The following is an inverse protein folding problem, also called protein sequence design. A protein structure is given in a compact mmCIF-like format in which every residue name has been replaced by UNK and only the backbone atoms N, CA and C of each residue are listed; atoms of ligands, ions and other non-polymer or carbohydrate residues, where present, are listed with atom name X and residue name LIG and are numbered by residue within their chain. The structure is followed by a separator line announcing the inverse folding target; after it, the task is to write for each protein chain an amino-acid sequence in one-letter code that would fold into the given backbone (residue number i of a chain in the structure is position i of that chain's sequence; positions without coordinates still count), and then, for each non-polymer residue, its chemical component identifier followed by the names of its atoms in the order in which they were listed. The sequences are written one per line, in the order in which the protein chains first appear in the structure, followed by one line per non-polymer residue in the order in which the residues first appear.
data_IF_779256142419
#
_entry.id   IF_779256142419
#
_cell.length_a   1.000
_cell.length_b   1.000
_cell.length_c   1.000
_cell.angle_alpha   90.00
_cell.angle_beta   90.00
_cell.angle_gamma   90.00
#
_symmetry.space_group_name_H-M   'P 1'
#
loop_
_entity.id
_entity.type
_entity.pdbx_description
1 polymer ?
#
# COMPACT_ATOMS: atom_id res chain seq x y z
N UNK A 1 24.58 -22.31 9.01
CA UNK A 1 24.62 -23.75 10.55
C UNK A 1 23.03 -24.17 10.23
N UNK A 2 22.40 -25.39 10.59
CA UNK A 2 21.67 -26.01 10.24
C UNK A 2 20.99 -26.28 11.67
N UNK A 3 19.70 -25.48 12.14
CA UNK A 3 18.89 -25.47 13.23
C UNK A 3 17.95 -26.66 13.00
N UNK A 4 17.74 -27.23 13.98
CA UNK A 4 16.07 -28.11 14.40
C UNK A 4 15.49 -27.03 15.13
N UNK A 5 14.29 -27.35 15.26
CA UNK A 5 13.07 -26.15 15.84
C UNK A 5 13.30 -25.65 17.27
N UNK A 6 13.31 -26.61 18.09
CA UNK A 6 14.10 -26.29 19.23
C UNK A 6 15.60 -25.05 19.29
N UNK A 7 16.36 -25.44 18.82
CA UNK A 7 17.67 -24.39 18.44
C UNK A 7 16.88 -23.15 17.76
N UNK A 8 16.14 -23.61 16.66
CA UNK A 8 15.47 -21.95 15.93
C UNK A 8 15.06 -21.18 16.92
N UNK A 9 13.68 -21.72 18.18
CA UNK A 9 13.16 -20.48 19.12
C UNK A 9 14.12 -20.36 19.59
N UNK A 10 15.11 -21.10 20.10
CA UNK A 10 16.57 -20.62 21.12
C UNK A 10 16.40 -19.71 20.29
N UNK A 11 17.18 -19.34 19.25
CA UNK A 11 17.98 -18.90 18.36
C UNK A 11 17.21 -17.29 18.41
N UNK A 12 15.97 -17.33 18.22
CA UNK A 12 14.74 -16.29 18.26
C UNK A 12 14.59 -15.33 19.16
N UNK A 13 14.55 -16.20 20.21
CA UNK A 13 14.57 -15.90 21.51
C UNK A 13 15.83 -15.35 22.37
N UNK A 14 16.69 -15.63 21.76
CA UNK A 14 18.04 -15.08 22.61
C UNK A 14 18.15 -13.53 22.48
N UNK A 15 18.28 -13.03 24.08
CA UNK A 15 18.69 -11.87 23.89
C UNK A 15 20.03 -11.55 25.09
N UNK A 16 21.31 -12.56 25.04
CA UNK A 16 22.44 -12.04 25.73
C UNK A 16 23.24 -11.43 25.72
N UNK A 17 23.41 -10.94 23.67
CA UNK A 17 24.34 -10.11 23.31
C UNK A 17 24.38 -8.78 24.00
N UNK A 18 25.46 -8.12 23.06
CA UNK A 18 25.27 -6.49 23.58
C UNK A 18 24.17 -5.71 22.95
N UNK A 19 23.64 -5.95 21.65
CA UNK A 19 22.67 -5.25 21.06
C UNK A 19 21.10 -5.73 21.34
N UNK A 20 21.09 -6.36 23.10
CA UNK A 20 20.19 -7.32 23.14
C UNK A 20 18.59 -7.06 22.65
N UNK A 21 17.36 -6.35 22.38
CA UNK A 21 16.46 -6.56 21.65
C UNK A 21 16.60 -6.04 20.38
N UNK A 22 17.40 -4.90 20.13
CA UNK A 22 18.09 -4.77 18.58
C UNK A 22 18.45 -6.00 18.08
N UNK A 23 19.62 -6.65 18.67
CA UNK A 23 20.02 -7.90 18.15
C UNK A 23 18.90 -9.59 18.35
N UNK A 24 17.69 -9.62 18.77
CA UNK A 24 16.99 -10.61 18.54
C UNK A 24 15.90 -9.92 17.74
N UNK A 25 15.62 -8.51 17.05
CA UNK A 25 14.93 -8.32 16.17
C UNK A 25 15.53 -9.24 14.78
N UNK A 26 17.11 -8.73 14.39
CA UNK A 26 17.84 -9.05 13.91
C UNK A 26 17.79 -10.51 13.68
N UNK A 27 17.46 -11.49 14.65
CA UNK A 27 17.53 -12.49 14.19
C UNK A 27 16.37 -13.25 13.78
N UNK A 28 15.09 -12.50 14.76
CA UNK A 28 13.91 -12.81 13.98
C UNK A 28 13.42 -13.07 12.40
N UNK A 29 13.91 -11.56 11.83
CA UNK A 29 14.13 -11.55 10.70
C UNK A 29 15.06 -12.41 10.17
N UNK A 30 16.10 -12.64 10.19
CA UNK A 30 16.76 -13.66 9.34
C UNK A 30 16.32 -14.90 9.59
N UNK A 31 15.77 -15.35 10.74
CA UNK A 31 14.91 -16.44 10.48
C UNK A 31 13.52 -16.62 9.68
N UNK A 32 12.84 -15.44 9.49
CA UNK A 32 11.98 -15.56 8.76
C UNK A 32 12.46 -15.77 7.25
N UNK A 33 13.71 -14.98 6.73
CA UNK A 33 14.05 -15.20 5.53
C UNK A 33 14.40 -16.59 5.48
N UNK A 34 15.17 -16.83 6.18
CA UNK A 34 15.26 -18.31 5.72
C UNK A 34 14.38 -19.53 6.17
N UNK A 35 13.31 -19.29 6.68
CA UNK A 35 12.10 -19.83 6.92
C UNK A 35 11.27 -19.71 4.98
N UNK A 36 11.39 -18.73 4.95
CA UNK A 36 10.74 -18.42 3.56
C UNK A 36 11.35 -19.26 2.58
N UNK A 37 12.46 -19.29 2.53
CA UNK A 37 13.37 -19.73 1.04
C UNK A 37 13.51 -21.27 1.61
N UNK A 38 13.43 -21.61 2.89
CA UNK A 38 13.16 -23.24 3.09
C UNK A 38 11.57 -23.28 2.26
N UNK A 39 10.82 -22.49 2.94
CA UNK A 39 9.06 -22.92 2.18
C UNK A 39 8.99 -22.80 1.05
N UNK A 40 9.67 -22.55 0.28
CA UNK A 40 9.59 -22.24 -1.23
C UNK A 40 10.56 -23.39 -1.80
N UNK A 41 10.62 -23.85 -1.33
CA UNK A 41 12.22 -25.06 -1.97
C UNK A 41 10.52 -26.45 -2.23
N UNK A 42 11.50 -26.90 -3.28
CA UNK A 42 10.41 -27.89 -3.79
C UNK A 42 9.55 -29.34 -2.86
N UNK A 43 11.17 -29.49 -2.51
CA UNK A 43 10.75 -30.64 -1.23
C UNK A 43 9.37 -29.88 0.02
N UNK A 44 9.50 -28.83 0.12
CA UNK A 44 8.83 -28.35 0.90
C UNK A 44 6.97 -28.38 0.06
N UNK A 45 7.23 -27.96 -0.65
CA UNK A 45 5.78 -27.72 -1.72
C UNK A 45 5.16 -29.04 -2.03
N UNK A 46 5.83 -30.45 -2.21
CA UNK A 46 5.34 -31.79 -2.11
C UNK A 46 4.59 -32.18 -1.02
N UNK A 47 5.34 -32.11 -0.37
CA UNK A 47 4.85 -32.35 1.72
C UNK A 47 4.19 -31.53 2.01
N UNK A 48 3.49 -30.33 1.61
CA UNK A 48 2.56 -29.54 2.00
C UNK A 48 1.25 -29.90 2.85
N UNK A 49 0.95 -31.15 2.47
CA UNK A 49 -0.25 -31.61 2.89
C UNK A 49 0.14 -32.07 4.24
N UNK A 50 0.96 -32.61 4.69
CA UNK A 50 1.31 -33.34 5.87
C UNK A 50 1.89 -32.23 6.87
N UNK A 51 2.48 -31.15 6.25
CA UNK A 51 2.92 -30.06 7.05
C UNK A 51 1.78 -29.00 7.03
N UNK A 52 0.98 -29.12 6.51
CA UNK A 52 -0.79 -28.28 6.88
C UNK A 52 -1.14 -28.40 8.35
N UNK A 53 -1.82 -29.65 8.39
CA UNK A 53 -2.11 -29.88 9.78
C UNK A 53 -1.38 -29.23 11.12
N UNK A 54 -0.09 -29.73 10.96
CA UNK A 54 0.62 -29.20 11.96
C UNK A 54 0.63 -27.40 12.34
N UNK A 55 1.06 -26.86 10.79
CA UNK A 55 0.50 -25.22 10.74
C UNK A 55 -0.20 -24.59 11.41
N UNK A 56 -2.04 -25.50 10.66
CA UNK A 56 -2.71 -24.64 11.03
C UNK A 56 -3.35 -24.95 12.89
N UNK A 57 -2.50 -26.17 13.09
CA UNK A 57 -2.66 -26.18 15.06
C UNK A 57 -1.98 -25.51 15.81
N UNK A 58 -1.00 -24.42 14.86
CA UNK A 58 0.00 -23.82 15.38
C UNK A 58 -0.41 -22.11 15.57
N UNK A 59 -1.72 -21.96 14.40
CA UNK A 59 -1.48 -20.88 14.09
C UNK A 59 -2.76 -19.89 13.59
N UNK A 60 -3.69 -19.06 14.47
CA UNK A 60 -4.71 -18.50 14.94
C UNK A 60 -5.07 -17.45 13.21
N UNK A 61 -5.84 -18.13 12.68
CA UNK A 61 -5.88 -17.19 11.32
C UNK A 61 -7.63 -16.92 11.00
N UNK A 62 -7.47 -16.11 10.58
CA UNK A 62 -8.99 -15.88 9.49
C UNK A 62 -8.61 -15.95 8.23
N UNK A 63 -7.89 -16.85 7.07
CA UNK A 63 -8.13 -17.06 5.81
C UNK A 63 -8.30 -18.62 5.67
N UNK A 64 -9.04 -18.84 5.09
CA UNK A 64 -10.17 -19.73 4.96
C UNK A 64 -8.92 -20.69 4.19
N UNK A 65 -9.58 -22.62 4.21
CA UNK A 65 -8.39 -23.35 3.94
C UNK A 65 -8.39 -23.19 2.32
N UNK A 66 -9.59 -22.86 1.90
CA UNK A 66 -9.83 -22.75 0.11
C UNK A 66 -9.24 -21.40 -0.51
N UNK A 67 -8.69 -20.72 0.49
CA UNK A 67 -7.89 -19.49 -0.04
C UNK A 67 -6.41 -19.79 -0.01
N UNK A 68 -6.13 -20.57 0.58
CA UNK A 68 -4.24 -20.70 0.87
C UNK A 68 -3.58 -21.37 -0.30
N UNK A 69 -4.28 -21.55 -1.54
CA UNK A 69 -4.16 -22.36 -2.89
C UNK A 69 -3.02 -21.60 -3.57
N UNK A 70 -3.82 -20.46 -3.70
CA UNK A 70 -3.62 -19.07 -4.55
C UNK A 70 -2.25 -18.37 -3.70
N UNK A 71 -2.68 -18.08 -2.78
CA UNK A 71 -0.76 -17.32 -1.81
C UNK A 71 0.12 -18.53 -2.03
N UNK A 72 -0.19 -20.04 -2.33
CA UNK A 72 1.24 -20.75 -2.36
C UNK A 72 1.89 -20.60 -3.92
N UNK A 73 0.22 -20.25 -4.80
CA UNK A 73 1.20 -20.39 -6.50
C UNK A 73 1.49 -18.89 -6.11
N UNK A 74 1.30 -17.78 -5.61
CA UNK A 74 1.98 -16.40 -5.44
C UNK A 74 2.85 -16.48 -4.93
N UNK A 75 3.51 -17.17 -3.59
CA UNK A 75 4.71 -17.69 -2.94
C UNK A 75 5.98 -18.30 -4.01
N UNK A 76 5.39 -19.28 -4.65
CA UNK A 76 5.92 -19.92 -5.84
C UNK A 76 6.71 -18.91 -6.71
N UNK A 77 5.94 -17.70 -7.52
CA UNK A 77 6.34 -17.06 -8.30
C UNK A 77 7.26 -15.97 -7.76
N UNK A 78 6.91 -15.61 -6.42
CA UNK A 78 7.70 -14.58 -5.34
C UNK A 78 9.23 -14.45 -5.68
N UNK A 79 10.04 -13.56 -6.55
CA UNK A 79 11.22 -13.52 -5.96
C UNK A 79 11.60 -13.15 -4.98
N UNK A 80 12.36 -14.10 -3.53
CA UNK A 80 12.85 -14.32 -2.46
C UNK A 80 13.79 -13.48 -2.14
N UNK A 81 14.39 -12.98 -3.46
CA UNK A 81 15.79 -12.71 -3.50
C UNK A 81 15.28 -10.63 -3.59
N UNK A 82 14.08 -10.67 -3.51
CA UNK A 82 13.54 -9.01 -3.82
C UNK A 82 12.81 -9.21 -2.24
N UNK A 83 12.78 -9.97 -1.59
CA UNK A 83 12.44 -10.15 -0.03
C UNK A 83 13.14 -8.96 0.99
N UNK A 84 12.69 -7.55 1.37
CA UNK A 84 13.41 -6.81 2.18
C UNK A 84 12.44 -6.68 3.24
N UNK A 85 13.71 -6.33 4.36
CA UNK A 85 13.30 -6.65 6.19
C UNK A 85 13.85 -5.07 6.79
N UNK A 86 13.03 -4.89 7.19
CA UNK A 86 13.31 -3.03 7.58
C UNK A 86 12.76 -3.05 8.89
N UNK A 87 14.16 -2.53 10.25
CA UNK A 87 13.34 -2.40 11.39
C UNK A 87 12.77 -0.61 11.49
N UNK A 88 11.60 -0.38 12.01
CA UNK A 88 11.10 0.97 11.99
C UNK A 88 11.93 2.03 12.86
N UNK A 89 13.09 3.03 11.89
CA UNK A 89 13.45 4.14 12.66
C UNK A 89 12.91 4.31 13.46
N UNK A 90 13.68 4.41 14.58
CA UNK A 90 13.52 5.43 15.75
C UNK A 90 14.81 5.35 17.13
N UNK A 91 14.41 5.31 18.42
CA UNK A 91 15.57 5.00 19.35
C UNK A 91 14.55 4.87 20.54
N UNK A 92 15.68 3.76 21.24
CA UNK A 92 15.15 2.75 22.65
C UNK A 92 14.83 4.18 23.63
N UNK A 93 14.15 4.21 24.23
CA UNK A 93 13.36 4.72 25.71
C UNK A 93 12.82 4.17 26.77
N UNK A 94 12.78 4.87 27.82
CA UNK A 94 13.05 4.02 28.97
C UNK A 94 11.72 5.11 29.78
N UNK A 95 10.38 4.48 29.43
CA UNK A 95 9.10 5.97 30.13
C UNK A 95 8.99 4.72 31.68
N UNK A 96 8.88 5.48 32.94
CA UNK A 96 8.21 4.80 33.95
C UNK A 96 9.02 3.19 34.17
N UNK A 97 10.21 3.21 33.81
CA UNK A 97 11.18 1.82 33.84
C UNK A 97 10.99 0.98 32.79
N UNK A 98 9.80 1.13 32.02
CA UNK A 98 9.34 -0.06 30.77
C UNK A 98 10.14 0.46 29.66
N UNK A 99 11.06 -0.30 28.93
CA UNK A 99 11.73 -0.12 27.54
C UNK A 99 10.60 -0.04 26.31
N UNK A 100 10.69 1.33 25.62
CA UNK A 100 9.67 1.54 24.77
C UNK A 100 10.69 1.55 23.33
N UNK A 101 10.96 1.22 22.32
CA UNK A 101 11.01 1.99 20.97
C UNK A 101 9.97 2.65 20.60
N UNK A 102 10.69 4.24 20.58
CA UNK A 102 9.83 5.48 19.83
C UNK A 102 10.39 5.61 18.45
N UNK A 103 9.36 5.41 17.69
CA UNK A 103 9.40 5.77 16.40
C UNK A 103 9.52 7.23 15.74
N UNK A 104 10.48 7.09 14.73
CA UNK A 104 11.00 8.50 14.64
C UNK A 104 10.23 8.51 12.90
N UNK A 105 9.28 9.43 13.19
CA UNK A 105 8.02 10.18 12.36
C UNK A 105 7.89 10.29 10.74
N UNK A 106 9.62 10.51 10.68
CA UNK A 106 9.96 11.41 9.43
C UNK A 106 10.69 9.97 9.00
N UNK A 107 11.44 9.51 9.89
CA UNK A 107 12.20 8.43 8.96
C UNK A 107 11.52 7.39 8.38
N UNK A 108 9.98 7.07 9.30
CA UNK A 108 9.11 6.10 9.08
C UNK A 108 8.84 6.40 7.80
N UNK A 109 8.58 7.53 7.44
CA UNK A 109 7.42 7.94 6.19
C UNK A 109 8.77 7.70 5.54
N UNK A 110 9.07 8.03 4.97
CA UNK A 110 11.04 7.91 4.19
C UNK A 110 10.64 6.17 4.01
N UNK A 111 10.41 5.27 4.95
CA UNK A 111 10.93 3.56 4.98
C UNK A 111 9.78 2.97 4.06
N UNK A 112 8.62 3.75 4.54
CA UNK A 112 7.44 3.21 3.49
C UNK A 112 7.17 3.87 2.65
N UNK A 113 7.38 4.70 1.94
CA UNK A 113 7.78 5.94 0.64
C UNK A 113 8.80 4.49 -0.30
N UNK A 114 10.04 4.35 0.52
CA UNK A 114 10.93 3.06 -0.34
C UNK A 114 10.26 1.64 0.06
N UNK A 115 9.93 1.15 0.64
CA UNK A 115 9.24 0.08 0.77
C UNK A 115 8.36 -0.29 0.20
N UNK A 116 7.08 0.29 0.38
CA UNK A 116 5.51 0.28 -0.50
C UNK A 116 5.00 0.78 -0.99
N UNK A 117 5.74 2.27 -1.08
CA UNK A 117 5.10 3.11 -2.32
C UNK A 117 5.63 3.05 -3.87
N UNK A 118 4.73 3.01 -4.95
CA UNK A 118 4.87 3.19 -6.25
C UNK A 118 6.01 4.29 -6.12
N UNK A 119 6.92 4.60 -7.51
CA UNK A 119 6.97 5.84 -7.44
C UNK A 119 6.48 6.85 -8.16
N UNK A 120 5.26 6.39 -8.91
CA UNK A 120 4.10 7.09 -8.79
C UNK A 120 3.46 7.60 -7.94
N UNK A 121 3.28 7.24 -6.55
CA UNK A 121 2.32 7.70 -5.47
C UNK A 121 3.31 8.92 -4.95
N UNK A 122 4.88 8.51 -4.97
CA UNK A 122 5.52 9.81 -4.42
C UNK A 122 5.81 10.61 -5.04
N UNK A 123 5.82 10.83 -6.70
CA UNK A 123 5.29 11.20 -7.77
C UNK A 123 4.04 12.50 -7.68
N UNK A 124 3.01 11.80 -7.13
CA UNK A 124 1.94 12.19 -7.37
C UNK A 124 1.43 13.33 -5.91
N UNK A 125 2.26 13.10 -4.84
CA UNK A 125 2.07 13.32 -3.54
C UNK A 125 2.44 15.22 -3.38
N UNK A 126 3.18 15.44 -4.43
CA UNK A 126 3.89 16.55 -4.30
C UNK A 126 2.59 17.75 -4.90
N UNK A 127 1.44 17.06 -5.93
CA UNK A 127 0.24 17.58 -6.33
C UNK A 127 -1.31 17.66 -5.25
N UNK A 128 -1.91 19.14 -5.41
CA UNK A 128 -2.94 19.07 -4.55
C UNK A 128 -3.75 19.21 -5.96
N UNK A 129 -5.16 18.72 -5.52
CA UNK A 129 -6.44 18.35 -6.37
C UNK A 129 -7.30 19.22 -5.84
N UNK A 130 -8.46 19.93 -6.14
CA UNK A 130 -9.72 20.45 -5.73
C UNK A 130 -11.17 19.17 -7.07
N UNK A 131 -11.94 18.74 -6.29
CA UNK A 131 -12.85 17.91 -7.02
C UNK A 131 -14.21 18.64 -6.90
N UNK A 132 -14.59 18.76 -7.83
CA UNK A 132 -15.91 19.78 -7.54
C UNK A 132 -17.10 18.54 -8.27
N UNK A 133 -18.22 18.41 -7.33
CA UNK A 133 -19.19 17.52 -7.96
C UNK A 133 -20.06 18.40 -8.91
N UNK A 134 -19.57 18.45 -9.90
CA UNK A 134 -20.55 19.24 -11.65
C UNK A 134 -21.69 18.45 -12.56
N UNK A 135 -22.43 16.75 -11.62
CA UNK A 135 -23.14 16.19 -11.83
C UNK A 135 -24.76 16.49 -10.97
N UNK A 136 -24.00 17.18 -9.84
CA UNK A 136 -25.15 16.39 -8.81
C UNK A 136 -25.40 15.26 -8.17
N UNK A 137 -24.50 14.34 -8.27
CA UNK A 137 -24.45 12.98 -7.28
C UNK A 137 -23.98 13.13 -6.21
N UNK A 138 -24.74 12.64 -4.74
CA UNK A 138 -24.32 12.96 -4.00
C UNK A 138 -23.37 12.29 -3.36
N UNK A 139 -22.28 12.43 -2.77
CA UNK A 139 -21.09 11.60 -2.37
C UNK A 139 -19.65 11.65 -3.35
N UNK A 140 -20.31 11.35 -4.83
CA UNK A 140 -19.44 11.10 -5.90
C UNK A 140 -18.06 11.72 -5.76
N UNK A 141 -18.20 12.84 -5.63
CA UNK A 141 -16.59 13.68 -5.65
C UNK A 141 -15.61 13.43 -4.09
N UNK A 142 -16.56 12.67 -3.45
CA UNK A 142 -15.65 12.03 -2.10
C UNK A 142 -15.67 10.47 -1.99
N UNK A 143 -16.10 10.10 -3.23
CA UNK A 143 -15.47 8.81 -3.56
C UNK A 143 -14.01 8.95 -4.65
N UNK A 144 -14.22 9.67 -5.37
CA UNK A 144 -13.68 9.80 -6.16
C UNK A 144 -12.28 10.37 -5.42
N UNK A 145 -12.28 10.98 -4.51
CA UNK A 145 -11.20 11.88 -3.71
C UNK A 145 -10.34 10.66 -2.85
N UNK A 146 -11.20 10.05 -2.08
CA UNK A 146 -10.68 8.69 -1.58
C UNK A 146 -9.78 8.06 -2.93
N UNK A 147 -10.35 7.15 -3.92
CA UNK A 147 -9.70 6.82 -4.63
C UNK A 147 -8.41 7.42 -5.30
N UNK A 148 -8.11 8.95 -5.25
CA UNK A 148 -6.77 9.75 -5.42
C UNK A 148 -6.09 9.66 -4.68
N UNK A 149 -6.59 9.36 -3.71
CA UNK A 149 -5.65 9.86 -2.35
C UNK A 149 -4.83 7.99 -2.53
N UNK A 150 -5.40 7.07 -2.81
CA UNK A 150 -4.69 5.70 -3.20
C UNK A 150 -3.83 5.95 -4.30
N UNK A 151 -3.77 6.39 -5.37
CA UNK A 151 -2.62 6.94 -5.69
C UNK A 151 -1.67 7.84 -5.42
N UNK A 152 -2.16 8.27 -4.71
CA UNK A 152 -1.04 9.33 -3.73
C UNK A 152 -1.24 11.04 -4.05
N UNK A 153 -2.00 11.60 -4.44
CA UNK A 153 -2.83 12.53 -4.66
C UNK A 153 -2.97 13.47 -3.24
N UNK A 154 -2.55 14.21 -3.34
CA UNK A 154 -3.05 15.14 -1.93
C UNK A 154 -4.67 16.12 -1.94
N UNK A 155 -5.40 15.34 -1.81
CA UNK A 155 -6.92 16.23 -1.74
C UNK A 155 -7.13 17.27 -0.88
N UNK A 156 -7.20 18.73 -1.35
CA UNK A 156 -7.33 19.85 -0.85
C UNK A 156 -8.68 20.50 -0.54
N UNK A 157 -9.62 20.47 -1.50
CA UNK A 157 -11.20 20.56 -1.11
C UNK A 157 -11.93 19.94 -1.96
N UNK A 158 -12.83 19.37 -1.44
CA UNK A 158 -13.79 18.87 -2.30
C UNK A 158 -15.33 19.48 -2.13
N UNK A 159 -15.96 20.01 -2.81
CA UNK A 159 -16.95 20.49 -3.01
C UNK A 159 -18.26 20.93 -4.23
N UNK A 160 -19.29 21.43 -4.10
CA UNK A 160 -19.49 21.73 -5.28
C UNK A 160 -19.17 22.27 -6.46
N UNK A 161 -19.46 21.88 -7.53
CA UNK A 161 -19.28 22.88 -8.93
C UNK A 161 -20.00 24.48 -8.77
N UNK A 162 -20.46 24.95 -9.90
CA UNK A 162 -21.06 26.10 -9.90
C UNK A 162 -22.63 26.33 -10.32
N UNK A 163 -22.79 24.55 -11.03
CA UNK A 163 -23.93 24.48 -11.53
C UNK A 163 -23.41 22.80 -11.47
N UNK A 164 -24.79 21.76 -11.25
CA UNK A 164 -24.51 20.21 -12.29
C UNK A 164 -25.20 19.98 -13.27
N UNK A 165 -24.75 20.76 -14.28
CA UNK A 165 -25.34 20.59 -15.84
C UNK A 165 -23.65 19.82 -16.41
N UNK A 166 -22.93 19.79 -15.83
CA UNK A 166 -21.86 19.41 -16.55
C UNK A 166 -22.03 17.81 -17.00
N UNK A 167 -22.02 17.92 -18.60
CA UNK A 167 -21.90 16.53 -19.36
C UNK A 167 -20.87 16.09 -19.38
N UNK A 168 -19.35 16.43 -19.65
CA UNK A 168 -18.29 16.17 -19.46
C UNK A 168 -17.40 16.48 -18.19
N UNK A 169 -16.70 15.54 -18.01
CA UNK A 169 -15.42 15.64 -16.93
C UNK A 169 -14.82 16.50 -17.16
N UNK A 170 -14.53 17.70 -16.62
CA UNK A 170 -12.73 18.59 -17.11
C UNK A 170 -11.67 18.27 -15.81
N UNK A 171 -10.78 18.22 -16.16
CA UNK A 171 -9.49 18.12 -15.70
C UNK A 171 -8.33 19.55 -16.18
N UNK A 172 -8.48 20.21 -15.26
CA UNK A 172 -8.22 21.63 -15.30
C UNK A 172 -6.54 21.37 -14.78
N UNK A 173 -5.63 21.50 -15.45
CA UNK A 173 -4.28 22.08 -14.75
C UNK A 173 -3.52 23.26 -15.28
N UNK A 174 -2.44 23.10 -14.41
CA UNK A 174 -0.95 24.06 -14.49
C UNK A 174 -0.39 24.26 -15.78
N UNK A 175 0.60 24.50 -16.81
CA UNK A 175 1.88 24.21 -17.29
C UNK A 175 2.47 23.65 -16.63
N UNK A 176 3.03 22.73 -17.14
CA UNK A 176 4.30 21.67 -16.70
C UNK A 176 3.76 20.82 -16.55
N UNK A 177 2.54 20.39 -16.21
CA UNK A 177 1.80 19.16 -15.21
C UNK A 177 1.14 18.30 -16.06
N UNK A 178 1.02 18.59 -17.50
CA UNK A 178 0.56 17.91 -18.40
C UNK A 178 0.38 16.11 -18.51
N UNK A 179 1.97 15.91 -18.33
CA UNK A 179 2.00 14.69 -18.08
C UNK A 179 1.28 13.76 -17.00
N UNK A 180 1.31 14.29 -15.96
CA UNK A 180 0.40 13.86 -14.70
C UNK A 180 -1.29 14.15 -14.93
N UNK A 181 -1.62 15.35 -15.59
CA UNK A 181 -3.08 15.54 -16.09
C UNK A 181 -3.03 14.23 -17.29
N UNK A 182 -2.73 13.96 -18.07
CA UNK A 182 -3.25 12.75 -19.05
C UNK A 182 -3.18 11.49 -18.08
N UNK A 183 -2.39 11.40 -16.89
CA UNK A 183 -2.76 10.28 -15.82
C UNK A 183 -3.98 10.30 -15.10
N UNK A 184 -4.27 11.69 -15.07
CA UNK A 184 -5.11 11.83 -13.92
C UNK A 184 -6.79 11.36 -15.39
N UNK A 185 -6.93 11.79 -16.37
CA UNK A 185 -7.66 11.47 -17.63
C UNK A 185 -7.54 10.01 -17.72
N UNK A 186 -6.52 9.04 -18.05
CA UNK A 186 -6.70 7.48 -17.71
C UNK A 186 -7.66 7.52 -16.56
N UNK A 187 -7.29 7.66 -15.46
CA UNK A 187 -8.34 7.14 -14.46
C UNK A 187 -9.42 7.77 -14.20
N UNK A 188 -10.49 8.76 -14.66
CA UNK A 188 -11.00 9.72 -14.59
C UNK A 188 -12.23 9.91 -16.20
N UNK A 189 -11.33 9.47 -17.11
CA UNK A 189 -11.87 10.06 -17.91
C UNK A 189 -12.06 11.71 -18.48
N UNK A 190 -12.59 12.39 -19.47
CA UNK A 190 -13.11 13.49 -19.74
C UNK A 190 -11.98 14.42 -20.60
N UNK A 191 -11.87 16.16 -20.25
CA UNK A 191 -11.24 16.39 -20.79
C UNK A 191 -10.11 17.36 -20.50
N UNK A 192 -9.13 17.23 -20.81
CA UNK A 192 -8.34 18.37 -20.42
C UNK A 192 -8.20 19.71 -20.81
N UNK A 193 -8.04 20.66 -19.55
CA UNK A 193 -8.02 22.13 -19.88
C UNK A 193 -6.86 22.94 -19.27
N UNK A 194 -5.98 23.87 -20.21
CA UNK A 194 -5.04 24.04 -19.22
C UNK A 194 -5.30 25.39 -18.71
N UNK A 195 -5.62 25.60 -17.64
CA UNK A 195 -5.61 27.04 -16.83
C UNK A 195 -5.11 27.42 -15.64
N UNK A 196 -4.59 28.39 -16.02
CA UNK A 196 -3.22 28.98 -14.75
C UNK A 196 -3.76 29.56 -13.44
N UNK A 197 -5.32 30.26 -13.77
CA UNK A 197 -5.97 30.71 -12.76
C UNK A 197 -6.59 29.77 -11.68
N UNK A 198 -5.93 29.06 -11.51
CA UNK A 198 -6.64 27.33 -10.34
C UNK A 198 -5.85 27.60 -9.28
N UNK A 199 -6.13 27.26 -8.17
CA UNK A 199 -5.43 27.43 -6.86
C UNK A 199 -4.82 26.73 -6.23
N UNK A 200 -4.81 25.63 -7.07
CA UNK A 200 -3.81 24.27 -6.70
C UNK A 200 -3.56 23.73 -8.25
N UNK A 201 -3.01 22.31 -8.51
CA UNK A 201 -2.54 21.73 -9.09
C UNK A 201 -2.97 21.39 -10.40
N UNK A 202 -4.55 20.91 -9.92
CA UNK A 202 -5.01 20.35 -10.43
C UNK A 202 -6.56 20.62 -9.60
N UNK A 203 -7.32 20.83 -10.84
CA UNK A 203 -8.81 21.37 -10.42
C UNK A 203 -10.10 20.07 -11.30
N UNK A 204 -10.46 19.30 -10.92
CA UNK A 204 -11.49 17.95 -11.32
C UNK A 204 -12.59 18.26 -11.14
N UNK A 205 -13.24 18.59 -12.11
CA UNK A 205 -14.83 19.18 -12.27
C UNK A 205 -15.61 17.14 -12.94
N UNK A 206 -15.95 16.81 -11.87
CA UNK A 206 -17.07 15.77 -12.27
C UNK A 206 -18.23 15.89 -13.21
N UNK A 207 -18.35 15.59 -14.38
CA UNK A 207 -19.36 15.66 -15.22
C UNK A 207 -20.14 14.24 -15.20
N UNK A 208 -21.63 14.06 -15.93
CA UNK A 208 -22.35 13.06 -16.74
C UNK A 208 -21.13 11.81 -16.85
N UNK A 209 -20.49 12.01 -17.81
CA UNK A 209 -19.51 11.00 -18.23
C UNK A 209 -19.16 9.93 -17.39
N UNK A 210 -18.38 10.62 -16.26
CA UNK A 210 -17.45 9.72 -15.32
C UNK A 210 -18.85 8.97 -14.57
N UNK A 211 -19.88 8.92 -13.93
CA UNK A 211 -20.72 8.18 -13.87
C UNK A 211 -20.95 6.71 -14.36
N UNK A 212 -21.30 6.94 -16.11
CA UNK A 212 -21.06 5.83 -16.95
C UNK A 212 -20.20 4.98 -16.97
N UNK A 213 -19.02 5.39 -16.92
CA UNK A 213 -17.57 4.75 -17.36
C UNK A 213 -17.16 3.89 -15.31
N UNK A 214 -17.29 4.41 -15.00
CA UNK A 214 -16.98 4.07 -13.33
C UNK A 214 -18.15 2.43 -13.18
N UNK A 215 -19.60 3.03 -13.50
CA UNK A 215 -20.49 1.86 -13.24
C UNK A 215 -20.35 0.73 -14.32
N UNK A 216 -20.07 1.07 -15.66
CA UNK A 216 -19.27 0.21 -16.66
C UNK A 216 -18.42 -0.53 -16.31
N UNK A 217 -16.49 0.03 -15.32
CA UNK A 217 -15.68 -0.98 -14.89
C UNK A 217 -16.36 -1.71 -13.68
N UNK A 218 -16.86 -1.18 -13.18
CA UNK A 218 -17.64 -2.19 -11.65
C UNK A 218 -18.58 -3.38 -12.14
N UNK A 219 -18.82 -3.32 -13.04
CA UNK A 219 -20.47 -4.40 -13.59
C UNK A 219 -19.02 -5.27 -14.34
N UNK A 220 -17.68 -5.11 -14.84
CA UNK A 220 -17.47 -5.68 -15.54
C UNK A 220 -15.86 -6.86 -14.49
N UNK A 221 -16.02 -6.32 -13.40
CA UNK A 221 -15.29 -6.77 -12.65
C UNK A 221 -16.59 -7.94 -11.23
N UNK A 222 -18.04 -8.12 -11.52
CA UNK A 222 -18.59 -9.28 -10.82
C UNK A 222 -18.85 -9.83 -11.68
#
# INVERSE_FOLDING_TARGET
VHLDGEKALQYVRYRGDKLGDIGRVSRQQKFIEALMKKATSPNIILNLPSIYNEVMDSVNTNIPIKDITPFVKLAKNANLNNLKTEMVPGRPEYIKGISYWIADGDGLEIMVNNLIRSKEYIQNNQYHITILNGNGISGLASEVGEELEKYGFNIKDISNADNFNYEETLIYYKSGNKDTAEGLKEVLGGKLEQHEDIKVDFQVILGENFTNNVIAKKEEQN
#
